data_IF_052442118732
#
_entry.id   IF_052442118732
#
_cell.length_a   1.000
_cell.length_b   1.000
_cell.length_c   1.000
_cell.angle_alpha   90.00
_cell.angle_beta   90.00
_cell.angle_gamma   90.00
#
_symmetry.space_group_name_H-M   'P 1'
#
loop_
_entity.id
_entity.type
_entity.pdbx_description
1 polymer ?
#
# COMPACT_ATOMS: atom_id res chain seq x y z
N UNK A 1 -63.64 -26.55 4.70
CA UNK A 1 -62.75 -27.88 4.15
C UNK A 1 -62.43 -28.38 3.14
N UNK A 2 -64.02 -29.59 3.40
CA UNK A 2 -63.50 -30.58 2.27
C UNK A 2 -63.91 -30.28 0.90
N UNK A 3 -64.59 -28.75 0.76
CA UNK A 3 -65.01 -28.20 -1.25
C UNK A 3 -63.83 -27.54 -1.22
N UNK A 4 -62.80 -27.14 -0.40
CA UNK A 4 -61.77 -26.14 -1.11
C UNK A 4 -60.07 -27.30 -2.03
N UNK A 5 -60.37 -28.69 -1.03
CA UNK A 5 -59.84 -29.24 -1.33
C UNK A 5 -60.37 -30.29 -2.41
N UNK A 6 -61.10 -30.29 -2.92
CA UNK A 6 -61.79 -30.82 -4.01
C UNK A 6 -61.57 -29.56 -5.18
N UNK A 7 -61.81 -28.29 -5.01
CA UNK A 7 -61.45 -27.81 -6.15
C UNK A 7 -60.06 -27.72 -6.73
N UNK A 8 -59.08 -27.78 -5.27
CA UNK A 8 -57.54 -27.62 -5.65
C UNK A 8 -56.85 -28.91 -6.47
N UNK A 9 -57.74 -29.74 -5.86
CA UNK A 9 -57.47 -31.01 -6.80
C UNK A 9 -57.98 -31.35 -8.12
N UNK A 10 -59.09 -30.63 -8.78
CA UNK A 10 -59.55 -30.31 -10.01
C UNK A 10 -58.85 -29.05 -10.97
N UNK A 11 -58.33 -28.16 -10.52
CA UNK A 11 -57.14 -26.68 -10.86
C UNK A 11 -55.93 -27.85 -11.35
N UNK A 12 -55.15 -28.48 -10.78
CA UNK A 12 -54.05 -29.07 -10.43
C UNK A 12 -54.04 -30.17 -11.85
N UNK A 13 -55.35 -30.77 -11.93
CA UNK A 13 -56.04 -31.97 -13.15
C UNK A 13 -55.63 -31.35 -14.45
N UNK A 14 -56.30 -29.88 -14.25
CA UNK A 14 -56.27 -28.81 -15.54
C UNK A 14 -55.28 -28.81 -16.28
N UNK A 15 -54.50 -28.14 -14.93
CA UNK A 15 -53.04 -27.82 -15.57
C UNK A 15 -52.23 -28.58 -16.05
N UNK A 16 -52.13 -30.29 -15.51
CA UNK A 16 -51.42 -31.16 -15.80
C UNK A 16 -52.11 -31.93 -17.30
N UNK A 17 -53.51 -31.40 -17.30
CA UNK A 17 -53.68 -31.93 -19.17
C UNK A 17 -53.69 -30.99 -20.24
N UNK A 18 -53.29 -30.07 -19.71
CA UNK A 18 -52.93 -28.77 -20.80
C UNK A 18 -51.63 -28.17 -20.86
N UNK A 19 -50.79 -28.78 -19.96
CA UNK A 19 -49.20 -28.38 -19.83
C UNK A 19 -48.60 -30.03 -20.31
N UNK A 20 -49.40 -31.09 -19.73
CA UNK A 20 -48.74 -32.04 -19.61
C UNK A 20 -47.73 -32.78 -18.93
N UNK A 21 -47.68 -33.66 -18.32
CA UNK A 21 -46.84 -33.95 -17.62
C UNK A 21 -45.44 -34.19 -18.09
N UNK A 22 -44.96 -34.11 -19.26
CA UNK A 22 -43.21 -33.98 -19.78
C UNK A 22 -42.97 -32.89 -19.75
N UNK A 23 -41.56 -33.11 -19.15
CA UNK A 23 -40.53 -31.87 -18.97
C UNK A 23 -40.54 -31.26 -19.90
N UNK A 24 -40.85 -30.05 -20.27
CA UNK A 24 -40.50 -28.73 -21.66
C UNK A 24 -39.32 -28.00 -21.71
N UNK A 25 -38.64 -28.48 -20.49
CA UNK A 25 -37.11 -27.91 -20.46
C UNK A 25 -35.97 -29.30 -20.68
N UNK A 26 -36.24 -29.42 -21.54
CA UNK A 26 -35.29 -30.60 -22.01
C UNK A 26 -34.25 -29.70 -22.81
N UNK A 27 -32.87 -30.05 -22.70
CA UNK A 27 -31.66 -29.42 -23.41
C UNK A 27 -31.12 -30.47 -24.78
N UNK A 28 -31.14 -29.63 -25.58
CA UNK A 28 -30.13 -30.98 -26.47
C UNK A 28 -29.32 -31.86 -26.41
N UNK A 29 -29.26 -33.06 -26.79
CA UNK A 29 -28.13 -33.97 -26.04
C UNK A 29 -26.51 -33.45 -26.56
N UNK A 30 -25.92 -33.10 -25.56
CA UNK A 30 -24.19 -32.76 -25.50
C UNK A 30 -24.39 -30.66 -25.38
N UNK A 31 -25.58 -30.72 -24.90
CA UNK A 31 -25.09 -29.24 -24.83
C UNK A 31 -25.00 -28.50 -23.66
N UNK A 32 -24.56 -29.46 -22.25
CA UNK A 32 -23.58 -29.15 -21.55
C UNK A 32 -22.21 -29.70 -21.96
N UNK A 33 -21.80 -30.22 -23.00
CA UNK A 33 -20.11 -30.80 -23.01
C UNK A 33 -19.14 -29.58 -23.35
N UNK A 34 -19.81 -28.76 -24.14
CA UNK A 34 -19.12 -27.55 -24.29
C UNK A 34 -19.26 -26.10 -23.43
N UNK A 35 -20.28 -26.13 -22.63
CA UNK A 35 -20.91 -25.09 -21.39
C UNK A 35 -19.30 -24.85 -20.78
N UNK A 36 -18.84 -25.77 -20.34
CA UNK A 36 -17.74 -25.57 -19.21
C UNK A 36 -16.88 -24.54 -20.06
N UNK A 37 -16.37 -25.20 -20.89
CA UNK A 37 -15.15 -24.62 -22.13
C UNK A 37 -15.77 -23.47 -22.47
N UNK A 38 -16.84 -23.27 -22.76
CA UNK A 38 -17.47 -21.70 -23.40
C UNK A 38 -17.36 -20.67 -22.27
N UNK A 39 -18.09 -21.28 -21.29
CA UNK A 39 -17.96 -20.67 -19.78
C UNK A 39 -16.35 -19.84 -19.37
N UNK A 40 -15.29 -20.81 -19.49
CA UNK A 40 -14.05 -20.22 -19.11
C UNK A 40 -13.83 -19.67 -20.27
N UNK A 41 -13.92 -19.90 -21.40
CA UNK A 41 -13.43 -18.85 -23.07
C UNK A 41 -14.14 -17.58 -22.56
N UNK A 42 -15.44 -17.44 -22.22
CA UNK A 42 -15.84 -16.23 -21.89
C UNK A 42 -15.74 -15.49 -20.58
N UNK A 43 -15.44 -16.02 -19.70
CA UNK A 43 -14.41 -15.47 -18.56
C UNK A 43 -13.85 -14.53 -19.13
N UNK A 44 -13.82 -13.08 -18.64
CA UNK A 44 -12.84 -12.12 -19.33
C UNK A 44 -11.71 -13.03 -18.67
N UNK A 45 -10.61 -12.82 -20.33
CA UNK A 45 -9.46 -13.65 -19.93
C UNK A 45 -8.90 -12.55 -18.54
N UNK A 46 -8.81 -13.07 -17.27
CA UNK A 46 -8.49 -12.56 -16.47
C UNK A 46 -7.47 -11.79 -16.54
N UNK A 47 -7.44 -10.37 -16.54
CA UNK A 47 -6.60 -9.76 -17.56
C UNK A 47 -5.48 -9.66 -17.33
N UNK A 48 -4.55 -9.99 -17.60
CA UNK A 48 -3.05 -9.93 -17.66
C UNK A 48 -3.25 -7.86 -17.19
N UNK A 49 -3.86 -7.67 -16.19
CA UNK A 49 -3.66 -6.63 -15.68
C UNK A 49 -3.62 -7.75 -14.23
N UNK A 50 -3.22 -8.74 -14.14
CA UNK A 50 -1.22 -8.87 -13.78
C UNK A 50 -0.80 -7.74 -14.82
N UNK A 51 -0.88 -6.42 -14.31
CA UNK A 51 0.29 -5.67 -13.51
C UNK A 51 1.10 -6.73 -12.92
N UNK A 52 1.66 -7.35 -13.51
CA UNK A 52 3.11 -8.11 -12.77
C UNK A 52 3.35 -6.85 -11.84
N UNK A 53 3.18 -6.92 -10.59
CA UNK A 53 3.81 -6.41 -9.48
C UNK A 53 5.59 -6.27 -9.98
N UNK A 54 5.20 -4.94 -10.48
CA UNK A 54 6.48 -4.42 -11.04
C UNK A 54 7.59 -4.93 -10.33
N UNK A 55 8.43 -5.77 -9.51
CA UNK A 55 9.10 -6.27 -9.08
C UNK A 55 10.17 -5.26 -9.00
N UNK A 56 9.81 -3.85 -7.87
CA UNK A 56 10.93 -2.77 -7.97
C UNK A 56 11.95 -2.58 -8.05
N UNK A 57 11.69 -2.66 -9.82
CA UNK A 57 13.14 -3.54 -9.91
C UNK A 57 14.44 -2.16 -8.82
N UNK A 58 15.35 -3.01 -8.52
CA UNK A 58 15.74 -2.16 -7.28
C UNK A 58 16.78 -0.55 -8.18
N UNK A 59 16.88 -0.45 -8.87
CA UNK A 59 17.11 0.74 -9.06
C UNK A 59 15.65 1.96 -9.05
N UNK A 60 14.65 1.58 -8.90
CA UNK A 60 13.16 2.77 -8.42
C UNK A 60 13.99 3.04 -7.21
N UNK A 61 14.52 1.92 -6.02
CA UNK A 61 14.47 2.00 -4.49
C UNK A 61 15.88 3.39 -4.59
N UNK A 62 16.74 3.31 -5.65
CA UNK A 62 18.05 3.87 -5.29
C UNK A 62 18.00 5.39 -6.04
N UNK A 63 17.50 5.47 -7.38
CA UNK A 63 17.04 6.56 -7.41
C UNK A 63 16.02 7.57 -7.44
N UNK A 64 14.90 7.07 -6.88
CA UNK A 64 13.70 8.33 -5.97
C UNK A 64 14.64 9.18 -4.71
N UNK A 65 14.77 8.59 -3.99
CA UNK A 65 16.21 9.70 -2.95
C UNK A 65 16.85 9.95 -3.47
N UNK A 66 17.70 9.66 -4.58
CA UNK A 66 19.16 10.40 -5.27
C UNK A 66 18.47 11.81 -6.07
N UNK A 67 17.01 11.28 -6.70
CA UNK A 67 16.42 12.58 -7.32
C UNK A 67 15.73 13.52 -6.22
N UNK A 68 15.21 13.51 -4.81
CA UNK A 68 15.03 14.12 -4.16
C UNK A 68 16.12 14.71 -3.48
N UNK A 69 17.55 14.08 -3.19
CA UNK A 69 18.76 15.09 -2.98
C UNK A 69 18.73 16.34 -3.98
N UNK A 70 19.32 15.49 -4.82
CA UNK A 70 19.39 16.66 -6.07
C UNK A 70 18.21 17.86 -6.53
N UNK A 71 17.17 17.58 -5.90
CA UNK A 71 16.06 18.55 -6.09
C UNK A 71 16.29 19.70 -4.64
N UNK A 72 16.88 19.05 -3.31
CA UNK A 72 17.52 19.80 -2.19
C UNK A 72 18.50 20.29 -2.33
N UNK A 73 19.72 20.02 -3.12
CA UNK A 73 20.68 20.13 -3.52
C UNK A 73 20.42 21.67 -4.85
N UNK A 74 19.51 22.06 -5.78
CA UNK A 74 19.25 22.38 -6.68
C UNK A 74 18.48 23.75 -5.57
N UNK A 75 17.51 23.44 -5.20
CA UNK A 75 16.57 24.29 -4.18
C UNK A 75 17.62 25.13 -3.27
N UNK A 76 18.44 24.55 -2.56
CA UNK A 76 19.56 25.37 -1.68
C UNK A 76 20.46 26.24 -2.59
N UNK A 77 20.92 25.97 -4.01
CA UNK A 77 21.83 26.27 -4.72
C UNK A 77 21.43 27.49 -5.31
N UNK A 78 19.54 27.80 -5.55
CA UNK A 78 18.88 28.69 -6.38
C UNK A 78 18.65 29.41 -5.42
N UNK A 79 18.18 29.39 -3.50
CA UNK A 79 18.67 29.86 -2.69
C UNK A 79 19.35 31.10 -2.68
N UNK A 80 21.02 30.32 -2.60
CA UNK A 80 22.02 31.40 -2.39
C UNK A 80 22.55 31.66 -3.27
N UNK A 81 22.19 31.35 -4.81
CA UNK A 81 22.43 31.96 -6.06
C UNK A 81 21.47 33.60 -6.10
N UNK A 82 19.99 33.14 -5.83
CA UNK A 82 19.56 34.35 -5.90
C UNK A 82 19.91 35.72 -4.98
N UNK A 83 19.95 34.98 -3.90
CA UNK A 83 20.42 35.54 -2.51
C UNK A 83 21.78 36.71 -3.02
N UNK A 84 23.13 35.28 -3.52
CA UNK A 84 24.28 36.24 -3.61
C UNK A 84 24.33 36.87 -4.97
N UNK A 85 23.14 37.28 -5.59
CA UNK A 85 23.15 38.30 -6.69
C UNK A 85 22.91 39.68 -5.94
N UNK A 86 21.89 39.61 -4.91
CA UNK A 86 21.81 40.60 -4.01
C UNK A 86 23.19 40.91 -3.22
N UNK A 87 23.75 40.14 -2.71
CA UNK A 87 24.77 40.67 -2.07
C UNK A 87 26.75 40.45 -2.35
N UNK A 88 26.78 41.55 -2.58
CA UNK A 88 28.13 41.79 -3.46
C UNK A 88 29.47 42.14 -2.19
N UNK A 89 30.13 40.91 -2.18
CA UNK A 89 31.20 40.29 -1.25
C UNK A 89 31.82 40.47 0.00
N UNK A 90 31.15 39.16 0.60
CA UNK A 90 32.79 38.79 1.17
C UNK A 90 33.53 37.83 1.02
N UNK A 91 34.52 37.74 0.70
CA UNK A 91 35.14 36.97 0.48
C UNK A 91 35.39 35.57 1.82
N UNK A 92 35.07 34.33 1.13
CA UNK A 92 35.11 33.56 1.56
C UNK A 92 36.02 32.39 1.22
N UNK A 93 37.43 31.98 0.96
CA UNK A 93 38.07 31.15 0.24
C UNK A 93 38.03 30.05 0.25
N UNK A 94 37.78 29.16 -0.41
CA UNK A 94 37.54 27.83 -0.98
C UNK A 94 38.61 27.07 -0.33
N UNK A 95 38.91 26.87 0.76
CA UNK A 95 39.38 25.68 1.40
C UNK A 95 39.54 24.47 2.75
N UNK A 96 39.69 23.30 2.64
CA UNK A 96 39.16 22.88 4.02
C UNK A 96 38.07 22.49 4.63
N UNK A 97 37.35 21.24 4.34
CA UNK A 97 37.22 19.98 5.21
C UNK A 97 36.95 20.73 6.97
N UNK A 98 36.15 21.22 7.12
CA UNK A 98 36.36 20.66 8.86
C UNK A 98 34.84 20.17 9.35
N UNK A 99 35.17 18.85 9.11
CA UNK A 99 33.62 17.96 9.77
C UNK A 99 33.67 17.91 11.74
N UNK A 100 34.11 19.36 12.39
CA UNK A 100 34.21 19.42 13.61
C UNK A 100 33.28 20.49 14.86
N UNK A 101 32.17 20.61 13.69
CA UNK A 101 30.95 21.84 14.05
C UNK A 101 30.46 21.13 14.93
N UNK A 102 29.57 19.82 14.62
CA UNK A 102 28.50 19.54 15.07
C UNK A 102 28.59 18.39 15.98
N UNK A 103 29.64 17.86 16.57
CA UNK A 103 29.83 16.83 17.09
C UNK A 103 30.03 17.14 18.71
N UNK A 104 30.63 18.53 18.97
CA UNK A 104 30.92 19.63 20.09
C UNK A 104 29.45 19.75 20.55
N UNK A 105 28.55 20.12 19.73
CA UNK A 105 27.94 20.75 20.24
C UNK A 105 26.55 19.91 21.09
N UNK A 106 26.46 18.70 20.17
CA UNK A 106 25.56 17.32 20.78
C UNK A 106 25.80 17.18 21.97
N UNK A 107 27.48 16.55 22.74
CA UNK A 107 27.35 16.39 23.91
C UNK A 107 27.51 17.78 24.63
N UNK A 108 27.83 18.46 24.53
CA UNK A 108 27.82 19.90 25.32
C UNK A 108 25.66 19.48 26.03
N UNK A 109 24.95 19.89 25.26
CA UNK A 109 23.28 19.80 25.29
C UNK A 109 22.67 18.53 25.87
N UNK A 110 23.73 17.23 25.49
CA UNK A 110 23.37 15.81 26.06
C UNK A 110 23.90 16.41 27.53
N UNK A 111 24.74 16.47 27.95
CA UNK A 111 25.11 16.72 29.39
C UNK A 111 24.53 17.56 30.64
N UNK A 112 23.80 18.76 29.49
CA UNK A 112 23.13 19.26 30.47
C UNK A 112 21.79 19.75 30.59
N UNK A 113 21.01 18.50 29.38
CA UNK A 113 19.46 17.61 29.55
C UNK A 113 19.44 16.47 30.45
N UNK A 114 20.75 15.87 30.88
CA UNK A 114 20.96 14.31 31.41
C UNK A 114 21.27 15.13 32.92
N UNK A 115 21.66 16.82 33.19
CA UNK A 115 22.15 16.91 34.85
C UNK A 115 20.76 17.64 35.20
N UNK A 116 20.19 18.31 34.41
CA UNK A 116 18.90 18.98 34.35
C UNK A 116 17.53 18.14 34.79
N UNK A 117 17.93 16.46 34.34
CA UNK A 117 16.90 15.48 34.94
C UNK A 117 17.04 14.89 36.29
N UNK A 118 17.89 15.26 36.42
CA UNK A 118 18.75 14.74 38.15
C UNK A 118 19.36 12.86 37.80
N UNK A 119 18.77 12.50 36.43
CA UNK A 119 19.12 10.74 36.10
C UNK A 119 20.49 9.93 36.91
N UNK A 120 20.28 9.31 37.73
CA UNK A 120 21.53 9.19 38.04
C UNK A 120 21.73 7.68 36.88
N UNK A 121 22.93 7.44 36.97
CA UNK A 121 23.66 6.06 36.18
C UNK A 121 22.60 4.72 36.18
N UNK A 122 22.60 4.38 37.89
CA UNK A 122 21.58 3.70 38.24
C UNK A 122 20.28 3.20 37.58
N UNK A 123 19.35 4.46 37.20
CA UNK A 123 18.28 4.59 37.18
C UNK A 123 18.55 4.55 35.51
N UNK A 124 19.35 4.94 34.69
CA UNK A 124 19.48 4.55 33.17
C UNK A 124 19.86 3.04 32.71
N UNK A 125 20.38 2.34 33.53
CA UNK A 125 20.56 1.10 33.42
C UNK A 125 19.21 0.24 33.96
N UNK A 126 18.21 0.44 35.09
CA UNK A 126 17.10 -0.04 35.09
C UNK A 126 16.18 0.07 34.09
N UNK A 127 15.91 1.31 33.78
CA UNK A 127 14.78 2.01 32.38
C UNK A 127 15.51 0.53 31.14
N UNK A 128 16.99 0.54 30.74
CA UNK A 128 17.32 -0.05 29.79
C UNK A 128 17.41 -1.75 30.34
N UNK A 129 17.51 -1.62 31.32
CA UNK A 129 16.71 -3.48 31.57
C UNK A 129 15.48 -3.61 31.72
N UNK A 130 14.69 -2.65 31.82
CA UNK A 130 13.09 -3.04 31.96
C UNK A 130 12.73 -3.20 30.61
N UNK A 131 13.43 -2.28 29.22
CA UNK A 131 12.82 -2.69 28.12
C UNK A 131 13.45 -3.50 27.27
N UNK A 132 14.81 -4.23 28.33
CA UNK A 132 15.27 -5.23 27.14
C UNK A 132 14.20 -6.84 28.13
N UNK A 133 13.34 -6.34 28.73
CA UNK A 133 12.95 -7.56 29.02
C UNK A 133 11.82 -7.79 29.03
N UNK A 134 11.02 -7.14 27.67
CA UNK A 134 10.46 -7.21 26.85
C UNK A 134 10.63 -7.94 25.51
#
# INVERSE_FOLDING_TARGET
MKREEDNGMKEEENILKKIGRENTFKVPDGYFDHLASEVMDKLPEQEKNVSLPHKPTAWTKKLKPLLYMAAMFAGAAFIIRVASLGYKETNIDTAATETNDTEIVSDQMIDVAIEGTMLDDYSLYVYLSDVSAD
#
